data_IF_505678783579
#
_entry.id   IF_505678783579
#
_cell.length_a   1.000
_cell.length_b   1.000
_cell.length_c   1.000
_cell.angle_alpha   90.00
_cell.angle_beta   90.00
_cell.angle_gamma   90.00
#
_symmetry.space_group_name_H-M   'P 1'
#
loop_
_entity.id
_entity.type
_entity.pdbx_description
1 polymer ?
#
# COMPACT_ATOMS: atom_id res chain seq x y z
N UNK A 1 -10.50 -19.00 -7.63
CA UNK A 1 -10.60 -17.63 -6.89
C UNK A 1 -9.55 -17.91 -5.69
N UNK A 2 -9.90 -18.78 -4.74
CA UNK A 2 -9.68 -18.90 -3.36
C UNK A 2 -7.90 -18.76 -3.41
N UNK A 3 -7.06 -19.08 -4.77
CA UNK A 3 -5.85 -18.96 -4.34
C UNK A 3 -5.67 -17.49 -5.01
N UNK A 4 -6.26 -16.86 -5.64
CA UNK A 4 -6.15 -15.47 -5.95
C UNK A 4 -6.62 -14.65 -4.87
N UNK A 5 -7.01 -15.06 -3.86
CA UNK A 5 -7.82 -14.08 -3.03
C UNK A 5 -6.57 -14.01 -1.83
N UNK A 6 -5.96 -15.08 -1.63
CA UNK A 6 -4.92 -15.32 -0.63
C UNK A 6 -3.46 -14.56 -1.11
N UNK A 7 -3.48 -14.67 -2.50
CA UNK A 7 -2.07 -14.33 -3.02
C UNK A 7 -2.61 -12.94 -3.10
N UNK A 8 -3.40 -12.26 -3.40
CA UNK A 8 -4.26 -10.94 -3.37
C UNK A 8 -4.01 -10.06 -1.59
N UNK A 9 -4.13 -10.92 -0.57
CA UNK A 9 -4.26 -10.49 0.61
C UNK A 9 -3.03 -10.25 1.14
N UNK A 10 -1.65 -11.87 0.73
CA UNK A 10 -0.60 -11.86 1.42
C UNK A 10 0.14 -10.49 0.56
N UNK A 11 -0.06 -10.01 -0.78
CA UNK A 11 0.05 -9.16 -2.00
C UNK A 11 0.33 -7.33 -0.53
N UNK A 12 -1.25 -7.54 -0.44
CA UNK A 12 -1.41 -6.17 0.38
C UNK A 12 -0.43 -5.62 2.06
N UNK A 13 -0.65 -7.18 2.39
CA UNK A 13 -0.06 -7.40 3.96
C UNK A 13 1.69 -6.86 3.59
N UNK A 14 2.12 -7.44 2.05
CA UNK A 14 3.24 -7.25 1.70
C UNK A 14 3.66 -5.85 1.71
N UNK A 15 2.75 -5.12 0.49
CA UNK A 15 2.79 -3.95 0.80
C UNK A 15 2.94 -2.79 1.76
N UNK A 16 1.85 -3.17 2.52
CA UNK A 16 1.97 -2.50 3.46
C UNK A 16 3.16 -2.48 4.64
N UNK A 17 3.99 -3.98 4.77
CA UNK A 17 5.31 -3.95 5.59
C UNK A 17 6.40 -2.96 5.05
N UNK A 18 6.46 -2.75 3.49
CA UNK A 18 7.46 -2.19 3.01
C UNK A 18 6.39 -0.80 3.20
N UNK A 19 5.76 0.11 3.11
CA UNK A 19 5.63 1.16 3.46
C UNK A 19 5.71 1.49 4.79
N UNK A 20 5.79 0.79 5.89
CA UNK A 20 5.96 0.69 7.27
C UNK A 20 7.41 0.93 7.25
N UNK A 21 8.13 -0.05 6.27
CA UNK A 21 9.56 -0.05 6.81
C UNK A 21 9.84 1.00 6.11
N UNK A 22 9.34 2.09 4.91
CA UNK A 22 9.88 3.24 4.70
C UNK A 22 9.78 4.15 5.62
N UNK A 23 8.62 4.50 6.08
CA UNK A 23 8.48 5.18 7.36
C UNK A 23 9.47 5.05 8.57
N UNK A 24 9.62 3.70 8.98
CA UNK A 24 10.96 3.60 9.77
C UNK A 24 12.40 4.17 9.76
N UNK A 25 12.43 3.86 8.49
CA UNK A 25 13.88 4.07 8.22
C UNK A 25 14.18 5.87 7.40
N UNK A 26 13.19 6.37 7.65
CA UNK A 26 13.01 7.71 6.98
C UNK A 26 12.44 8.83 8.42
N UNK A 27 11.91 7.91 9.36
CA UNK A 27 12.41 8.59 10.75
C UNK A 27 13.79 8.91 11.95
N UNK A 28 14.36 7.52 11.11
CA UNK A 28 15.36 7.26 12.17
C UNK A 28 16.31 7.99 11.55
N UNK A 29 16.53 8.35 10.00
CA UNK A 29 17.59 9.42 9.70
C UNK A 29 16.82 10.71 9.41
N UNK A 30 15.73 11.33 9.89
CA UNK A 30 15.21 12.38 10.14
C UNK A 30 14.63 13.03 8.87
N UNK A 31 15.01 11.95 7.66
CA UNK A 31 14.62 12.26 6.30
C UNK A 31 12.84 12.29 6.07
N UNK A 32 12.50 12.32 7.08
CA UNK A 32 10.68 12.19 7.19
C UNK A 32 10.36 13.84 5.90
N UNK A 33 10.36 14.32 6.37
CA UNK A 33 10.02 15.94 6.05
C UNK A 33 10.53 16.05 3.85
N UNK A 34 11.63 15.47 3.97
CA UNK A 34 12.13 15.46 2.64
C UNK A 34 11.51 14.39 1.75
N UNK A 35 10.58 13.52 2.02
CA UNK A 35 9.96 12.22 1.11
C UNK A 35 8.33 13.29 1.31
N UNK A 36 8.10 14.03 2.10
CA UNK A 36 6.90 15.59 1.49
C UNK A 36 6.60 16.16 0.37
N UNK A 37 5.88 16.34 -0.24
CA UNK A 37 4.36 15.98 -0.29
C UNK A 37 4.58 14.44 -0.99
N UNK A 38 3.91 13.45 -0.42
CA UNK A 38 3.77 11.65 -0.47
C UNK A 38 2.31 12.43 -1.12
N UNK A 39 1.54 12.70 -1.30
CA UNK A 39 0.39 13.35 -2.27
C UNK A 39 0.11 14.61 -2.35
N UNK A 40 -0.39 15.04 -3.06
CA UNK A 40 -0.27 16.55 -3.50
C UNK A 40 -1.16 16.32 -4.53
N UNK A 41 -2.11 17.99 -4.96
CA UNK A 41 -3.03 18.03 -6.22
C UNK A 41 -3.87 16.65 -6.35
N UNK A 42 -4.39 15.81 -6.02
CA UNK A 42 -4.96 14.92 -6.46
C UNK A 42 -4.43 13.96 -6.68
N UNK A 43 -3.08 13.84 -7.01
CA UNK A 43 -1.96 12.77 -6.93
C UNK A 43 -0.65 12.38 -6.46
N UNK A 44 0.03 10.87 -6.66
CA UNK A 44 0.93 10.83 -5.94
C UNK A 44 2.21 10.96 -6.21
N UNK A 45 3.12 11.78 -5.72
CA UNK A 45 4.14 12.94 -6.06
C UNK A 45 5.30 11.86 -6.56
N UNK A 46 6.02 11.21 -5.86
CA UNK A 46 6.96 9.98 -5.10
C UNK A 46 6.18 8.06 -5.54
N UNK A 47 7.86 8.03 -5.52
CA UNK A 47 7.80 5.89 -5.15
C UNK A 47 6.97 5.93 -4.01
N UNK A 48 7.04 6.72 -3.15
CA UNK A 48 5.91 6.38 -1.49
C UNK A 48 4.87 6.47 -1.58
N UNK A 49 4.30 7.19 -2.71
CA UNK A 49 2.83 7.96 -2.89
C UNK A 49 2.07 7.11 -3.72
N UNK A 50 3.08 6.27 -4.91
CA UNK A 50 2.28 4.89 -5.45
C UNK A 50 2.51 4.06 -5.08
N UNK A 51 3.38 3.17 -4.06
CA UNK A 51 3.62 2.70 -3.42
C UNK A 51 2.21 2.27 -2.19
N UNK A 52 2.01 3.76 -1.76
CA UNK A 52 0.80 4.00 -0.74
C UNK A 52 -0.42 3.86 -1.67
N UNK A 53 -0.76 4.18 -2.70
CA UNK A 53 -1.89 3.81 -4.01
C UNK A 53 -2.07 2.26 -4.29
N UNK A 54 -1.00 1.59 -4.60
CA UNK A 54 -0.81 0.49 -4.68
C UNK A 54 -1.44 -0.05 -3.87
N UNK A 55 -0.70 -0.33 -2.13
CA UNK A 55 -1.11 -0.95 -1.06
C UNK A 55 -2.43 -0.99 -0.68
N UNK A 56 -3.14 0.13 -1.13
CA UNK A 56 -4.37 0.60 -1.24
C UNK A 56 -5.28 -0.35 -1.83
N UNK A 57 -4.98 -0.36 -3.42
CA UNK A 57 -5.64 -0.90 -4.55
C UNK A 57 -5.93 -2.59 -4.37
N UNK A 58 -4.58 -2.92 -4.13
CA UNK A 58 -4.04 -4.33 -3.62
C UNK A 58 -5.30 -4.63 -2.49
N UNK A 59 -5.31 -3.96 -1.25
CA UNK A 59 -6.39 -4.42 -0.66
C UNK A 59 -7.54 -4.22 -0.65
N UNK A 60 -8.31 -2.44 -1.56
CA UNK A 60 -9.43 -2.65 -2.10
C UNK A 60 -9.86 -4.51 -2.87
N UNK A 61 -9.17 -4.62 -4.08
CA UNK A 61 -9.07 -6.02 -4.67
C UNK A 61 -9.37 -6.96 -3.71
N UNK A 62 -8.61 -7.18 -2.17
CA UNK A 62 -8.40 -8.28 -1.17
C UNK A 62 -9.93 -8.51 -0.72
N UNK A 63 -10.53 -7.54 -0.72
CA UNK A 63 -11.82 -6.66 -0.06
C UNK A 63 -13.01 -7.34 -1.20
N UNK A 64 -13.26 -6.61 -2.44
CA UNK A 64 -14.10 -7.38 -3.44
C UNK A 64 -14.00 -8.85 -3.76
N UNK A 65 -13.03 -9.50 -4.09
CA UNK A 65 -12.73 -10.58 -4.23
C UNK A 65 -12.98 -11.70 -3.01
N UNK A 66 -13.40 -10.91 -1.82
CA UNK A 66 -14.06 -11.76 -0.37
C UNK A 66 -15.30 -11.61 -0.67
N UNK A 67 -15.95 -10.41 -0.81
CA UNK A 67 -17.29 -10.46 -1.11
C UNK A 67 -17.88 -11.00 -2.14
N UNK A 68 -17.43 -10.96 -3.29
CA UNK A 68 -18.25 -11.64 -4.55
C UNK A 68 -18.10 -13.31 -4.65
N UNK A 69 -17.27 -13.90 -3.29
CA UNK A 69 -17.17 -15.26 -3.22
C UNK A 69 -17.91 -15.51 -1.54
N UNK A 70 -18.32 -14.83 -1.22
CA UNK A 70 -19.30 -15.00 0.08
C UNK A 70 -20.89 -14.72 -0.47
N UNK A 71 -21.36 -14.44 -1.83
CA UNK A 71 -22.15 -14.59 -2.27
C UNK A 71 -22.24 -15.84 -3.36
#
# INVERSE_FOLDING_TARGET
>A
MKNIQRLTTILAIILWLVVIGIFAVAISNNQLWSMAPVIAYNRPQNALGWLIVAAIAATAVSVILKLTRDK
#
